data_IF_764498382717
#
_entry.id   IF_764498382717
#
_cell.length_a   1.000
_cell.length_b   1.000
_cell.length_c   1.000
_cell.angle_alpha   90.00
_cell.angle_beta   90.00
_cell.angle_gamma   90.00
#
_symmetry.space_group_name_H-M   'P 1'
#
loop_
_entity.id
_entity.type
_entity.pdbx_description
1 polymer ?
#
# COMPACT_ATOMS: atom_id res chain seq x y z
N UNK A 1 -29.34 7.22 -7.35
CA UNK A 1 -29.06 6.36 -7.24
C UNK A 1 -28.62 5.29 -8.02
N UNK A 2 -29.02 5.00 -9.83
CA UNK A 2 -28.62 4.56 -10.81
C UNK A 2 -27.13 5.44 -11.22
N UNK A 3 -26.78 6.70 -10.84
CA UNK A 3 -25.89 7.28 -11.54
C UNK A 3 -24.07 6.60 -10.92
N UNK A 4 -24.54 6.34 -9.58
CA UNK A 4 -23.21 5.77 -8.96
C UNK A 4 -23.02 4.46 -9.31
N UNK A 5 -23.97 3.64 -9.44
CA UNK A 5 -24.11 2.19 -10.07
C UNK A 5 -23.42 2.35 -11.55
N UNK A 6 -23.76 3.21 -12.01
CA UNK A 6 -23.41 3.70 -13.38
C UNK A 6 -21.77 3.65 -13.85
N UNK A 7 -21.08 4.42 -12.37
CA UNK A 7 -19.85 4.53 -12.88
C UNK A 7 -18.98 3.82 -12.55
N UNK A 8 -18.33 3.62 -14.13
CA UNK A 8 -17.21 2.94 -14.78
C UNK A 8 -16.31 2.86 -14.33
N UNK A 9 -15.79 4.11 -13.89
CA UNK A 9 -14.33 4.35 -13.08
C UNK A 9 -14.44 4.09 -11.60
N UNK A 10 -15.58 4.40 -10.92
CA UNK A 10 -15.64 4.14 -9.54
C UNK A 10 -15.44 2.50 -9.70
N UNK A 11 -15.94 1.79 -10.26
CA UNK A 11 -16.33 0.30 -9.68
C UNK A 11 -15.02 -0.44 -10.86
N UNK A 12 -14.49 0.15 -11.73
CA UNK A 12 -12.67 -0.18 -12.28
C UNK A 12 -12.04 -0.33 -11.00
N UNK A 13 -11.84 0.70 -10.18
CA UNK A 13 -10.95 0.84 -9.24
C UNK A 13 -11.19 -0.09 -8.07
N UNK A 14 -12.50 -0.05 -7.64
CA UNK A 14 -13.14 -0.78 -6.57
C UNK A 14 -12.49 -2.29 -7.27
N UNK A 15 -13.13 -2.78 -8.28
CA UNK A 15 -12.82 -4.37 -8.58
C UNK A 15 -10.98 -4.32 -8.73
N UNK A 16 -10.58 -3.06 -9.35
CA UNK A 16 -9.06 -3.71 -9.24
C UNK A 16 -8.38 -3.46 -7.61
N UNK A 17 -8.53 -3.14 -6.46
CA UNK A 17 -8.42 -3.39 -5.10
C UNK A 17 -9.13 -4.62 -4.72
N UNK A 18 -10.13 -5.32 -4.95
CA UNK A 18 -10.45 -6.38 -4.96
C UNK A 18 -9.84 -7.80 -5.52
N UNK A 19 -9.36 -7.15 -6.37
CA UNK A 19 -8.17 -8.39 -7.64
C UNK A 19 -6.92 -8.49 -7.43
N UNK A 20 -6.54 -7.32 -6.69
CA UNK A 20 -5.23 -7.46 -6.00
C UNK A 20 -4.94 -8.05 -4.91
N UNK A 21 -6.01 -7.41 -4.07
CA UNK A 21 -6.36 -8.35 -2.71
C UNK A 21 -6.31 -9.77 -2.52
N UNK A 22 -7.18 -10.66 -3.34
CA UNK A 22 -7.61 -11.46 -4.10
C UNK A 22 -5.93 -12.48 -4.70
N UNK A 23 -5.20 -11.55 -5.09
CA UNK A 23 -3.94 -12.08 -5.82
C UNK A 23 -3.21 -12.27 -4.60
N UNK A 24 -2.85 -11.36 -3.35
CA UNK A 24 -2.27 -11.21 -2.69
C UNK A 24 -2.29 -12.73 -1.84
N UNK A 25 -3.10 -13.22 -1.54
CA UNK A 25 -3.16 -14.24 -0.51
C UNK A 25 -2.67 -15.18 -1.19
N UNK A 26 -2.90 -15.92 -2.78
CA UNK A 26 -1.90 -17.05 -2.88
C UNK A 26 -0.47 -17.00 -3.16
N UNK A 27 0.04 -15.99 -3.49
CA UNK A 27 1.46 -15.55 -3.18
C UNK A 27 2.15 -15.33 -1.92
N UNK A 28 1.12 -15.15 -1.15
CA UNK A 28 1.40 -15.30 0.01
C UNK A 28 1.46 -16.15 0.79
N UNK A 29 0.44 -16.65 0.53
CA UNK A 29 0.40 -18.51 0.70
C UNK A 29 1.61 -19.14 0.58
N UNK A 30 2.15 -19.13 -1.12
CA UNK A 30 3.08 -19.81 -1.28
C UNK A 30 4.52 -19.47 -0.93
N UNK A 31 4.94 -18.07 -0.35
CA UNK A 31 6.27 -18.14 -0.32
C UNK A 31 5.96 -18.10 1.15
N UNK A 32 4.97 -18.01 2.23
CA UNK A 32 4.97 -18.74 3.69
C UNK A 32 4.83 -19.88 3.96
N UNK A 33 4.14 -20.77 2.90
CA UNK A 33 3.57 -21.77 3.50
C UNK A 33 2.63 -21.98 4.44
N UNK A 34 2.37 -20.88 5.25
CA UNK A 34 1.23 -19.95 6.04
C UNK A 34 -0.02 -19.79 5.59
N UNK A 35 -1.12 -20.13 6.29
CA UNK A 35 -2.54 -19.41 5.72
C UNK A 35 -2.39 -18.48 6.64
N UNK A 36 -2.18 -17.71 6.45
CA UNK A 36 -2.63 -15.99 7.32
C UNK A 36 -3.19 -14.92 6.54
N UNK A 37 -4.81 -14.33 7.26
CA UNK A 37 -5.22 -14.20 6.58
C UNK A 37 -5.19 -12.52 7.26
N UNK A 38 -4.68 -12.44 8.43
CA UNK A 38 -4.06 -10.69 8.53
C UNK A 38 -3.62 -10.52 7.35
N UNK A 39 -2.67 -11.03 6.66
CA UNK A 39 -2.34 -10.49 5.65
C UNK A 39 -2.90 -9.31 4.54
N UNK A 40 -3.94 -10.16 4.57
CA UNK A 40 -4.93 -8.75 3.56
C UNK A 40 -5.14 -7.65 3.75
N UNK A 41 -4.62 -7.76 5.62
CA UNK A 41 -5.08 -6.24 5.71
C UNK A 41 -3.85 -5.58 6.22
N UNK A 42 -2.53 -6.12 5.82
CA UNK A 42 -1.39 -5.16 6.01
C UNK A 42 -1.33 -4.44 5.07
N UNK A 43 -0.37 -3.57 5.42
CA UNK A 43 -0.30 -2.43 4.69
C UNK A 43 0.73 -2.93 3.44
N UNK A 44 1.39 -3.38 3.35
CA UNK A 44 2.57 -3.94 2.44
C UNK A 44 2.01 -5.31 1.68
N UNK A 45 3.10 -6.46 0.29
CA UNK A 45 2.74 -6.93 -0.23
C UNK A 45 2.63 -7.14 -1.36
N UNK A 46 2.70 -7.72 -2.17
CA UNK A 46 2.97 -7.92 -3.58
C UNK A 46 1.42 -8.26 -4.21
N UNK A 47 0.72 -7.94 -5.23
CA UNK A 47 0.80 -6.46 -5.80
C UNK A 47 -0.01 -5.70 -4.65
N UNK A 48 0.21 -4.06 -5.38
CA UNK A 48 -0.07 -3.13 -4.21
C UNK A 48 -1.75 -2.55 -4.53
N UNK A 49 -2.44 -2.49 -3.66
CA UNK A 49 -3.92 -2.48 -4.08
C UNK A 49 -4.15 -0.94 -4.52
N UNK A 50 -3.34 -0.52 -3.93
CA UNK A 50 -3.26 1.27 -3.71
C UNK A 50 -2.64 1.46 -5.48
N UNK A 51 -1.97 1.33 -5.37
CA UNK A 51 -1.24 1.38 -7.23
C UNK A 51 -2.37 0.78 -8.31
N UNK A 52 -3.30 0.10 -7.91
CA UNK A 52 -4.03 -1.12 -8.66
C UNK A 52 -5.12 0.18 -8.76
N UNK A 53 -5.97 0.17 -7.74
CA UNK A 53 -6.74 1.45 -8.02
C UNK A 53 -6.37 2.44 -8.41
N UNK A 54 -5.59 3.15 -8.64
CA UNK A 54 -5.30 4.59 -9.04
C UNK A 54 -5.31 4.63 -10.37
N UNK A 55 -4.07 3.47 -10.71
CA UNK A 55 -4.31 3.09 -12.02
C UNK A 55 -5.35 2.53 -13.17
N UNK A 56 -6.02 2.01 -12.32
CA UNK A 56 -7.11 1.54 -13.22
C UNK A 56 -8.54 2.55 -12.85
N UNK A 57 -8.55 3.16 -12.14
CA UNK A 57 -9.04 5.24 -11.84
C UNK A 57 -8.54 5.72 -13.16
N UNK A 58 -7.72 5.35 -13.53
CA UNK A 58 -6.85 7.10 -14.08
C UNK A 58 -7.12 6.10 -15.55
N UNK A 59 -7.06 4.78 -15.86
CA UNK A 59 -7.12 4.39 -16.99
C UNK A 59 -8.54 4.71 -17.21
N UNK A 60 -9.47 4.18 -16.15
CA UNK A 60 -11.37 4.30 -16.96
C UNK A 60 -11.52 5.42 -17.23
N UNK A 61 -10.81 6.51 -16.76
CA UNK A 61 -11.40 8.08 -16.87
C UNK A 61 -10.73 8.46 -17.91
N UNK A 62 -9.40 7.66 -18.38
CA UNK A 62 -9.00 7.99 -19.91
C UNK A 62 -9.73 7.21 -20.27
N UNK A 63 -10.49 5.96 -20.48
CA UNK A 63 -10.95 5.48 -21.10
C UNK A 63 -12.54 5.64 -21.77
N UNK A 64 -13.03 6.65 -20.61
CA UNK A 64 -14.29 6.77 -20.74
C UNK A 64 -15.04 8.76 -21.03
N UNK A 65 -13.64 9.34 -20.37
CA UNK A 65 -13.71 11.16 -20.42
C UNK A 65 -12.60 11.56 -21.64
N UNK A 66 -11.69 10.27 -22.33
CA UNK A 66 -10.92 10.45 -23.28
C UNK A 66 -9.43 10.93 -22.29
N UNK A 67 -8.17 10.83 -22.70
CA UNK A 67 -6.65 10.78 -22.28
C UNK A 67 -6.74 12.61 -22.61
N UNK A 68 -7.57 13.61 -22.85
CA UNK A 68 -6.98 14.62 -23.47
C UNK A 68 -7.53 15.72 -22.26
N UNK A 69 -8.68 14.87 -21.75
CA UNK A 69 -9.81 15.36 -20.69
C UNK A 69 -8.90 15.85 -19.79
N UNK A 70 -9.43 16.82 -18.54
CA UNK A 70 -9.02 17.55 -17.68
C UNK A 70 -9.27 16.62 -16.40
N UNK A 71 -10.43 15.51 -16.40
CA UNK A 71 -10.21 14.68 -15.48
C UNK A 71 -9.26 13.45 -15.37
N UNK A 72 -8.68 13.14 -16.63
CA UNK A 72 -7.40 12.16 -16.97
C UNK A 72 -6.28 12.75 -16.59
N UNK A 73 -5.98 14.64 -16.30
CA UNK A 73 -5.03 14.97 -16.30
C UNK A 73 -5.36 14.90 -14.30
N UNK A 74 -6.00 15.16 -13.88
CA UNK A 74 -6.16 14.75 -12.58
C UNK A 74 -5.93 13.69 -11.73
N UNK A 75 -6.06 12.37 -12.51
CA UNK A 75 -6.35 11.42 -12.35
C UNK A 75 -4.77 11.08 -12.56
N UNK A 76 -4.13 11.58 -13.32
CA UNK A 76 -2.67 11.17 -13.49
C UNK A 76 -1.94 11.36 -12.21
N UNK A 77 -1.87 12.71 -12.19
CA UNK A 77 -1.49 13.60 -10.71
C UNK A 77 -1.33 12.97 -9.59
N UNK A 78 -3.56 12.71 -9.25
CA UNK A 78 -3.36 11.80 -8.07
C UNK A 78 -2.19 10.79 -7.92
N UNK A 79 -2.52 9.60 -8.97
CA UNK A 79 -2.34 8.27 -9.29
C UNK A 79 -0.51 8.72 -8.66
N UNK A 80 0.25 9.56 -9.52
CA UNK A 80 1.73 9.41 -9.14
C UNK A 80 2.08 9.98 -7.94
N UNK A 81 1.61 11.00 -7.19
CA UNK A 81 1.39 10.80 -5.91
C UNK A 81 1.22 10.06 -4.83
N UNK A 82 -0.17 9.33 -5.38
CA UNK A 82 -0.42 7.98 -4.14
C UNK A 82 0.85 7.10 -4.50
N UNK A 83 0.95 6.65 -5.42
CA UNK A 83 2.30 5.39 -6.07
C UNK A 83 3.60 5.81 -5.18
N UNK A 84 3.70 7.32 -5.22
CA UNK A 84 5.33 7.69 -4.40
C UNK A 84 4.93 7.66 -3.39
N UNK A 85 3.93 8.10 -2.30
CA UNK A 85 3.65 7.97 -1.09
C UNK A 85 3.62 6.38 -0.54
N UNK A 86 2.86 5.50 -1.31
CA UNK A 86 3.15 4.12 -1.39
C UNK A 86 4.42 3.46 -1.38
N UNK A 87 5.21 4.00 -2.09
CA UNK A 87 6.65 3.29 -2.29
C UNK A 87 7.92 4.17 -1.49
N UNK A 88 7.74 5.44 -1.54
CA UNK A 88 8.56 5.78 -0.79
C UNK A 88 8.56 6.32 0.52
N UNK A 89 7.68 7.77 0.59
CA UNK A 89 7.67 8.14 2.48
C UNK A 89 7.09 7.25 3.35
N UNK A 90 6.28 6.19 2.99
CA UNK A 90 6.00 5.16 4.58
C UNK A 90 6.95 3.99 4.38
N UNK A 91 7.78 3.72 3.57
CA UNK A 91 8.91 2.50 3.78
C UNK A 91 9.51 2.96 4.86
N UNK A 92 10.51 4.41 3.81
CA UNK A 92 11.45 5.54 4.90
C UNK A 92 10.97 5.23 5.99
N UNK A 93 9.44 5.88 6.60
CA UNK A 93 9.20 6.08 7.93
C UNK A 93 9.20 4.87 8.92
N UNK A 94 8.69 3.63 8.19
CA UNK A 94 8.91 2.55 8.08
C UNK A 94 10.02 1.73 9.00
N UNK A 95 11.22 2.21 7.89
CA UNK A 95 13.03 1.78 7.85
C UNK A 95 13.62 2.83 9.66
N UNK A 96 12.47 3.95 9.53
CA UNK A 96 13.34 4.62 10.62
C UNK A 96 12.61 4.78 12.23
N UNK A 97 11.65 4.03 11.83
CA UNK A 97 10.83 3.56 13.04
C UNK A 97 11.79 2.10 13.41
N UNK A 98 12.02 1.06 12.44
CA UNK A 98 12.53 0.06 13.47
C UNK A 98 14.13 0.59 13.87
N UNK A 99 14.97 1.44 13.05
CA UNK A 99 16.32 1.70 13.65
C UNK A 99 15.77 2.59 15.19
N UNK A 100 15.00 3.46 15.48
CA UNK A 100 14.91 4.16 16.41
C UNK A 100 14.31 2.95 17.64
N UNK A 101 13.46 1.64 17.37
CA UNK A 101 13.15 1.04 18.48
C UNK A 101 14.11 0.14 18.72
N UNK A 102 15.57 -0.11 17.74
CA UNK A 102 16.63 -1.10 18.09
C UNK A 102 17.31 -0.01 19.27
N UNK A 103 17.77 1.05 18.25
CA UNK A 103 18.29 2.48 19.09
C UNK A 103 18.12 2.79 21.09
N UNK A 104 16.45 2.22 21.14
CA UNK A 104 16.34 2.41 22.16
C UNK A 104 16.58 1.18 23.20
N UNK A 105 16.49 0.10 22.73
CA UNK A 105 16.78 -1.38 23.32
C UNK A 105 17.98 -1.35 23.25
N UNK A 106 19.17 -0.85 22.76
CA UNK A 106 20.01 -1.08 22.96
C UNK A 106 20.77 -0.42 23.98
N UNK A 107 19.88 1.12 24.16
CA UNK A 107 20.48 2.47 24.50
C UNK A 107 19.91 1.94 26.12
N UNK A 108 18.62 1.03 26.69
CA UNK A 108 18.55 0.85 27.33
C UNK A 108 19.25 -0.73 28.49
N UNK A 109 19.82 -1.37 27.50
CA UNK A 109 20.51 -2.39 27.88
C UNK A 109 22.43 -1.84 28.32
N UNK A 110 22.75 -0.55 27.87
CA UNK A 110 23.90 -0.02 28.06
C UNK A 110 23.37 0.65 29.61
N UNK A 111 22.20 1.26 29.49
CA UNK A 111 22.12 1.68 31.17
C UNK A 111 21.89 0.85 32.14
N UNK A 112 21.39 -0.17 31.84
CA UNK A 112 21.10 -1.69 32.83
C UNK A 112 22.72 -1.97 33.02
N UNK A 113 23.65 -1.92 32.16
CA UNK A 113 24.91 -2.42 32.67
C UNK A 113 25.65 -1.34 33.10
N UNK A 114 25.36 -0.41 32.84
CA UNK A 114 26.34 0.56 34.01
C UNK A 114 25.65 1.07 35.08
N UNK A 115 24.24 0.33 35.49
CA UNK A 115 23.81 0.90 36.49
C UNK A 115 23.52 -0.33 37.34
N UNK A 116 24.83 -1.07 37.30
CA UNK A 116 25.23 -2.13 38.45
C UNK A 116 25.30 -1.38 39.58
N UNK A 117 25.09 -0.33 40.21
CA UNK A 117 25.01 0.39 41.07
C UNK A 117 24.07 1.45 41.18
N UNK A 118 23.09 1.23 41.95
CA UNK A 118 21.51 2.19 42.39
C UNK A 118 20.78 3.21 41.70
N UNK A 119 19.47 2.79 41.66
CA UNK A 119 18.45 3.49 41.83
C UNK A 119 17.62 3.15 39.77
N UNK A 120 16.84 2.21 39.93
CA UNK A 120 15.78 2.47 39.16
C UNK A 120 15.40 3.63 38.83
N UNK A 121 15.19 5.02 38.18
CA UNK A 121 14.15 5.94 37.51
C UNK A 121 12.63 4.87 36.83
N UNK A 122 11.43 4.89 37.47
CA UNK A 122 10.62 5.01 36.54
C UNK A 122 10.48 5.16 34.70
N UNK A 123 11.52 5.26 34.57
CA UNK A 123 11.19 5.48 33.02
C UNK A 123 10.08 4.71 32.47
N UNK A 124 9.33 5.52 32.18
CA UNK A 124 7.78 5.03 31.35
C UNK A 124 8.65 4.39 29.59
N UNK A 125 8.20 3.25 30.03
CA UNK A 125 8.83 2.29 28.45
C UNK A 125 8.22 3.21 27.38
N UNK A 126 8.87 3.77 26.34
CA UNK A 126 8.97 4.19 25.16
C UNK A 126 7.58 3.19 24.64
N UNK A 127 6.69 3.24 24.59
CA UNK A 127 5.98 2.49 23.28
C UNK A 127 6.74 2.07 21.82
N UNK A 128 7.01 1.33 21.57
CA UNK A 128 8.10 1.05 20.41
C UNK A 128 6.98 1.50 19.09
N UNK A 129 7.60 2.28 18.59
CA UNK A 129 6.87 2.88 17.33
C UNK A 129 6.56 2.04 16.44
N UNK A 130 5.32 1.72 15.85
CA UNK A 130 4.83 0.80 14.43
C UNK A 130 5.97 0.96 13.53
N UNK A 131 6.27 -0.22 13.29
CA UNK A 131 7.48 -0.49 11.90
C UNK A 131 6.64 -0.70 10.65
N UNK A 132 6.19 0.52 10.02
CA UNK A 132 4.89 0.43 9.08
C UNK A 132 5.96 -0.32 7.53
N UNK A 133 5.98 -1.77 7.27
CA UNK A 133 6.67 -1.82 6.11
C UNK A 133 5.28 -1.19 4.88
N UNK A 134 6.19 -0.08 4.58
CA UNK A 134 5.36 0.01 3.03
C UNK A 134 5.59 -0.42 1.70
N UNK A 135 5.02 -0.44 1.09
CA UNK A 135 5.12 -1.23 -0.08
C UNK A 135 6.69 -1.00 -0.84
N UNK A 136 7.43 -2.00 -1.61
CA UNK A 136 8.33 -2.06 -1.97
C UNK A 136 8.11 -1.32 -3.32
N UNK A 137 9.30 -0.65 -4.30
CA UNK A 137 8.79 0.13 -5.35
C UNK A 137 8.19 -0.94 -6.74
N UNK A 138 8.51 -2.18 -6.62
CA UNK A 138 8.61 -3.58 -7.31
C UNK A 138 6.82 -3.70 -7.17
N UNK A 139 6.41 -3.95 -5.82
CA UNK A 139 5.12 -3.77 -5.49
C UNK A 139 4.19 -2.76 -6.08
N UNK A 140 4.31 -1.99 -6.50
CA UNK A 140 3.73 -0.77 -6.69
C UNK A 140 3.88 -0.44 -8.33
N UNK A 141 5.08 -1.26 -8.98
CA UNK A 141 4.88 -0.81 -10.05
C UNK A 141 4.00 -2.37 -10.64
N UNK A 142 3.99 -3.83 -10.33
CA UNK A 142 3.15 -4.87 -10.14
C UNK A 142 2.06 -4.25 -9.97
N UNK A 143 1.82 -3.60 -9.28
CA UNK A 143 -0.32 -2.85 -8.67
C UNK A 143 -0.56 -1.85 -9.89
N UNK A 144 0.38 -1.32 -10.43
CA UNK A 144 0.38 -0.65 -11.53
C UNK A 144 -0.04 -0.91 -12.69
N UNK A 145 0.71 -2.14 -13.30
CA UNK A 145 0.45 -2.79 -14.15
C UNK A 145 -0.73 -3.22 -13.83
N UNK A 146 -1.08 -4.43 -12.86
CA UNK A 146 -2.48 -4.81 -12.75
C UNK A 146 -3.49 -4.21 -13.09
N UNK A 147 -3.57 -3.03 -12.71
CA UNK A 147 -4.72 -1.80 -12.75
C UNK A 147 -4.79 -1.43 -14.37
N UNK A 148 -3.99 -0.93 -14.95
CA UNK A 148 -4.32 -0.56 -16.18
C UNK A 148 -4.70 -2.11 -16.71
N UNK A 149 -4.05 -3.15 -17.02
CA UNK A 149 -4.58 -4.02 -17.89
C UNK A 149 -5.90 -4.64 -17.24
N UNK A 150 -6.21 -4.46 -15.92
CA UNK A 150 -7.61 -4.92 -15.29
C UNK A 150 -8.91 -4.08 -16.04
N UNK A 151 -8.36 -2.59 -15.78
CA UNK A 151 -9.33 -1.52 -16.41
C UNK A 151 -9.82 -1.23 -17.59
N UNK A 152 -8.55 -1.89 -18.43
CA UNK A 152 -8.80 -1.93 -19.95
C UNK A 152 -9.50 -3.31 -20.15
N UNK A 153 -9.38 -4.34 -19.83
CA UNK A 153 -9.74 -5.57 -19.77
C UNK A 153 -11.46 -5.67 -19.90
N UNK A 154 -11.65 -4.88 -18.47
CA UNK A 154 -13.41 -4.54 -18.02
C UNK A 154 -13.84 -3.84 -18.97
N UNK A 155 -13.17 -2.68 -19.56
CA UNK A 155 -14.03 -1.43 -20.64
C UNK A 155 -14.27 -2.60 -22.09
N UNK A 156 -12.95 -3.16 -22.33
CA UNK A 156 -13.47 -4.00 -23.91
C UNK A 156 -14.85 -5.08 -23.27
N UNK A 157 -14.62 -6.21 -22.34
CA UNK A 157 -15.84 -6.50 -22.01
C UNK A 157 -16.86 -5.95 -21.61
N UNK A 158 -17.07 -5.58 -21.27
CA UNK A 158 -18.34 -4.59 -20.90
C UNK A 158 -19.25 -3.93 -22.07
N UNK A 159 -18.27 -3.67 -22.87
CA UNK A 159 -18.26 -2.88 -24.48
C UNK A 159 -18.79 -1.65 -24.24
N UNK A 160 -18.02 -0.81 -23.39
CA UNK A 160 -17.96 0.21 -23.44
C UNK A 160 -17.01 0.96 -24.34
#
# INVERSE_FOLDING_TARGET
>A
MSDLLSNFPLWSALLAIGIAQGIKVPITFFALRKWDWRLMFSTGGMPSSHSAAVTALTTAVGLVEGFGSTYFAICVIFSIIIMFDAAGVRRHAGTHAAILNILLEDFNQLIDELKSMRVKPRRERAKKLKELLGHQPSEVLVGGWLGIIQSTLLYYLLEL
#
